data_IF_802773817787
#
_entry.id   IF_802773817787
#
_cell.length_a   1.000
_cell.length_b   1.000
_cell.length_c   1.000
_cell.angle_alpha   90.00
_cell.angle_beta   90.00
_cell.angle_gamma   90.00
#
_symmetry.space_group_name_H-M   'P 1'
#
loop_
_entity.id
_entity.type
_entity.pdbx_description
1 polymer ?
#
# COMPACT_ATOMS: atom_id res chain seq x y z
N UNK A 1 12.07 -14.66 4.57
CA UNK A 1 11.43 -15.16 5.79
C UNK A 1 11.39 -14.64 7.69
N UNK A 2 12.15 -14.19 7.65
CA UNK A 2 13.15 -14.06 8.96
C UNK A 2 12.16 -12.84 9.76
N UNK A 3 11.87 -11.42 9.29
CA UNK A 3 11.11 -10.23 9.58
C UNK A 3 9.99 -10.01 9.18
N UNK A 4 9.55 -10.14 7.91
CA UNK A 4 7.88 -9.82 7.76
C UNK A 4 7.55 -11.07 8.06
N UNK A 5 7.69 -12.09 7.87
CA UNK A 5 6.62 -12.93 8.10
C UNK A 5 6.94 -13.66 9.62
N UNK A 6 7.87 -13.25 10.41
CA UNK A 6 7.42 -13.16 11.42
C UNK A 6 6.87 -12.34 12.50
N UNK A 7 6.73 -10.53 11.65
CA UNK A 7 6.28 -9.76 11.97
C UNK A 7 4.29 -10.24 11.69
N UNK A 8 4.29 -10.85 10.83
CA UNK A 8 2.68 -10.83 10.19
C UNK A 8 2.47 -12.05 10.86
N UNK A 9 3.35 -12.98 11.60
CA UNK A 9 2.30 -14.48 11.86
C UNK A 9 1.92 -13.85 12.98
N UNK A 10 2.20 -13.18 13.85
CA UNK A 10 1.76 -12.48 15.48
C UNK A 10 0.43 -11.46 15.04
N UNK A 11 0.54 -10.76 14.27
CA UNK A 11 -0.37 -9.61 13.88
C UNK A 11 -1.71 -10.14 13.20
N UNK A 12 -2.87 -9.43 13.50
CA UNK A 12 -4.12 -9.04 12.70
C UNK A 12 -4.41 -8.69 10.81
N UNK A 13 -4.90 -9.56 10.33
CA UNK A 13 -4.96 -9.08 8.78
C UNK A 13 -4.76 -8.09 8.35
N UNK A 14 -5.61 -7.01 9.61
CA UNK A 14 -5.47 -5.57 9.37
C UNK A 14 -4.13 -4.51 9.36
N UNK A 15 -3.45 -5.42 10.06
CA UNK A 15 -1.86 -5.08 10.31
C UNK A 15 -1.05 -5.22 9.29
N UNK A 16 -1.38 -6.05 8.27
CA UNK A 16 -0.25 -6.90 7.08
C UNK A 16 -0.11 -5.45 6.15
N UNK A 17 -0.92 -4.20 5.96
CA UNK A 17 -0.88 -3.30 5.40
C UNK A 17 0.34 -2.44 5.81
N UNK A 18 0.63 -2.34 7.27
CA UNK A 18 1.98 -1.50 7.54
C UNK A 18 2.88 -2.32 7.74
N UNK A 19 3.16 -3.39 7.29
CA UNK A 19 4.14 -4.68 7.34
C UNK A 19 4.54 -4.80 6.26
N UNK A 20 3.64 -4.86 4.74
CA UNK A 20 3.98 -4.88 3.60
C UNK A 20 4.81 -3.37 2.97
N UNK A 21 3.84 -2.08 3.88
CA UNK A 21 4.37 -0.78 3.26
C UNK A 21 6.29 -0.84 3.74
N UNK A 22 6.37 -0.77 4.86
CA UNK A 22 7.78 -0.87 5.79
C UNK A 22 8.26 -2.00 5.00
N UNK A 23 8.17 -3.17 4.74
CA UNK A 23 8.84 -3.81 3.73
C UNK A 23 9.33 -3.37 2.84
N UNK A 24 8.39 -2.91 1.59
CA UNK A 24 8.49 -2.77 0.42
C UNK A 24 9.25 -1.40 0.32
N UNK A 25 9.19 -0.40 1.24
CA UNK A 25 9.88 0.71 2.01
C UNK A 25 11.07 0.74 2.21
N UNK A 26 11.38 -0.21 3.10
CA UNK A 26 12.84 -0.50 3.20
C UNK A 26 13.50 -1.23 2.41
N UNK A 27 13.10 -2.45 1.21
CA UNK A 27 13.50 -2.99 -0.12
C UNK A 27 14.30 -1.83 -0.62
N UNK A 28 13.16 -1.00 -1.44
CA UNK A 28 13.21 -0.06 -2.06
C UNK A 28 14.30 0.78 -2.21
N UNK A 29 14.46 1.36 -0.90
CA UNK A 29 15.50 2.29 0.10
C UNK A 29 16.98 1.73 -0.33
N UNK A 30 17.36 0.11 -0.72
CA UNK A 30 19.07 -0.23 -1.14
C UNK A 30 19.02 0.15 -2.23
N UNK A 31 17.97 0.35 -3.19
CA UNK A 31 17.74 1.12 -4.27
C UNK A 31 18.71 -0.16 -5.51
N UNK A 32 19.25 -0.96 -5.04
CA UNK A 32 20.06 -2.64 -5.26
C UNK A 32 19.29 -2.80 -7.11
N UNK A 33 19.53 -3.06 -7.52
CA UNK A 33 18.91 -3.65 -9.13
C UNK A 33 18.59 -4.95 -8.34
N UNK A 34 18.83 -6.16 -7.67
CA UNK A 34 18.18 -7.16 -7.39
C UNK A 34 16.76 -6.71 -6.70
N UNK A 35 16.81 -5.92 -5.74
CA UNK A 35 15.54 -5.22 -4.45
C UNK A 35 14.62 -4.44 -5.77
N UNK A 36 14.98 -4.11 -6.25
CA UNK A 36 13.99 -4.02 -7.88
C UNK A 36 13.15 -4.87 -8.17
N UNK A 37 13.57 -5.59 -8.62
CA UNK A 37 13.45 -7.02 -9.41
C UNK A 37 12.66 -8.22 -8.32
N UNK A 38 13.35 -8.17 -6.86
CA UNK A 38 11.87 -8.56 -6.11
C UNK A 38 11.23 -8.24 -5.51
N UNK A 39 10.78 -6.85 -5.76
CA UNK A 39 9.52 -5.99 -5.73
C UNK A 39 8.75 -6.23 -6.79
N UNK A 40 9.09 -5.96 -8.05
CA UNK A 40 8.56 -6.27 -9.10
C UNK A 40 7.92 -7.72 -9.13
N UNK A 41 8.72 -9.21 -9.36
CA UNK A 41 8.23 -10.71 -8.74
C UNK A 41 7.01 -10.17 -7.63
N UNK A 42 7.21 -9.41 -6.79
CA UNK A 42 6.07 -9.74 -5.33
C UNK A 42 5.00 -9.03 -6.28
N UNK A 43 5.17 -7.81 -6.80
CA UNK A 43 3.93 -7.15 -7.56
C UNK A 43 3.33 -7.77 -8.41
N UNK A 44 4.10 -8.56 -9.37
CA UNK A 44 3.43 -9.12 -10.51
C UNK A 44 2.95 -10.70 -9.21
N UNK A 45 3.21 -11.59 -8.41
CA UNK A 45 2.09 -12.57 -7.69
C UNK A 45 1.11 -11.94 -6.79
N UNK A 46 1.29 -10.68 -6.17
CA UNK A 46 -0.44 -10.64 -6.01
C UNK A 46 -1.16 -10.08 -6.70
N UNK A 47 -0.23 -9.44 -7.88
CA UNK A 47 -1.44 -9.67 -9.42
C UNK A 47 -2.26 -10.62 -9.62
N UNK A 48 -1.20 -11.76 -10.34
CA UNK A 48 -0.93 -12.91 -10.08
C UNK A 48 -2.14 -13.76 -9.69
N UNK A 49 -2.29 -13.45 -8.50
CA UNK A 49 -3.15 -14.30 -7.06
C UNK A 49 -4.61 -13.31 -6.92
N UNK A 50 -4.61 -11.86 -7.50
CA UNK A 50 -5.89 -11.06 -7.25
C UNK A 50 -6.54 -11.10 -8.71
N UNK A 51 -6.48 -11.61 -10.05
CA UNK A 51 -6.44 -11.76 -11.10
C UNK A 51 -7.42 -13.39 -10.98
N UNK A 52 -6.13 -14.28 -10.47
CA UNK A 52 -6.79 -15.97 -10.32
C UNK A 52 -8.20 -15.76 -9.33
N UNK A 53 -8.37 -14.83 -7.85
CA UNK A 53 -9.11 -14.75 -7.10
C UNK A 53 -10.59 -14.29 -7.98
N UNK A 54 -10.29 -13.05 -8.59
CA UNK A 54 -11.50 -12.80 -9.00
C UNK A 54 -12.05 -13.69 -9.95
N UNK A 55 -11.47 -14.39 -11.23
CA UNK A 55 -11.91 -15.30 -12.04
C UNK A 55 -12.47 -16.30 -11.62
N UNK A 56 -12.02 -16.71 -9.70
CA UNK A 56 -12.66 -17.77 -9.15
C UNK A 56 -13.97 -17.40 -8.57
N UNK A 57 -14.18 -16.37 -7.99
CA UNK A 57 -15.38 -15.65 -7.37
C UNK A 57 -16.53 -15.69 -8.97
N UNK A 58 -16.07 -15.34 -10.30
CA UNK A 58 -16.77 -15.04 -10.99
C UNK A 58 -17.47 -16.31 -11.17
N UNK A 59 -16.81 -17.14 -11.20
CA UNK A 59 -17.03 -18.81 -12.05
C UNK A 59 -17.98 -19.68 -11.10
N UNK A 60 -17.43 -19.65 -9.65
CA UNK A 60 -17.84 -20.50 -8.64
C UNK A 60 -19.09 -19.99 -7.88
N UNK A 61 -19.37 -18.62 -7.56
CA UNK A 61 -20.51 -17.67 -7.54
C UNK A 61 -21.44 -17.63 -8.23
N UNK A 62 -22.41 -18.18 -8.44
CA UNK A 62 -23.80 -18.36 -9.25
C UNK A 62 -24.51 -16.82 -9.02
N UNK A 63 -24.48 -16.04 -7.73
CA UNK A 63 -25.28 -15.14 -7.37
C UNK A 63 -24.52 -13.93 -8.41
N UNK A 64 -23.00 -14.34 -8.04
CA UNK A 64 -22.24 -12.90 -8.93
C UNK A 64 -22.32 -13.27 -10.25
N UNK A 65 -22.13 -14.49 -10.49
CA UNK A 65 -22.22 -14.54 -12.12
C UNK A 65 -23.44 -14.34 -13.04
N UNK A 66 -24.81 -14.30 -12.35
CA UNK A 66 -25.81 -14.07 -12.86
C UNK A 66 -26.10 -12.55 -12.47
N UNK A 67 -25.54 -11.48 -11.83
CA UNK A 67 -25.73 -10.07 -11.79
C UNK A 67 -24.96 -9.79 -13.17
N UNK A 68 -25.81 -8.93 -13.65
CA UNK A 68 -25.06 -8.39 -15.33
C UNK A 68 -24.45 -7.15 -14.69
N UNK A 69 -24.47 -6.64 -13.28
CA UNK A 69 -23.83 -5.19 -13.07
C UNK A 69 -22.00 -5.36 -12.43
N UNK A 70 -22.24 -6.82 -11.72
CA UNK A 70 -21.06 -7.53 -11.44
C UNK A 70 -20.38 -7.75 -12.24
N UNK A 71 -21.23 -8.98 -13.00
CA UNK A 71 -19.99 -9.37 -14.27
C UNK A 71 -19.47 -8.49 -15.22
N UNK A 72 -20.42 -7.37 -15.65
CA UNK A 72 -19.20 -6.48 -16.34
C UNK A 72 -18.29 -5.17 -15.33
N UNK A 73 -18.38 -5.09 -14.35
CA UNK A 73 -17.55 -4.47 -13.24
C UNK A 73 -16.45 -4.85 -13.00
N UNK A 74 -16.30 -6.81 -13.11
CA UNK A 74 -15.49 -8.00 -12.51
C UNK A 74 -14.52 -7.59 -13.68
N UNK A 75 -15.18 -8.13 -15.02
CA UNK A 75 -14.70 -7.82 -16.01
C UNK A 75 -13.74 -6.54 -16.88
N UNK A 76 -13.96 -5.46 -16.04
CA UNK A 76 -13.14 -4.10 -16.00
C UNK A 76 -11.96 -4.32 -14.82
N UNK A 77 -12.07 -4.87 -14.15
CA UNK A 77 -11.44 -4.57 -13.27
C UNK A 77 -10.23 -5.92 -13.45
N UNK A 78 -10.78 -6.97 -13.69
CA UNK A 78 -9.87 -7.84 -15.08
C UNK A 78 -9.13 -7.21 -15.88
N UNK A 79 -9.64 -6.90 -16.72
CA UNK A 79 -9.20 -6.39 -17.86
C UNK A 79 -7.87 -5.45 -17.62
N UNK A 80 -8.48 -4.30 -16.58
CA UNK A 80 -7.04 -3.47 -15.89
C UNK A 80 -6.27 -3.97 -15.12
N UNK A 81 -6.25 -5.22 -14.23
CA UNK A 81 -5.14 -6.13 -13.81
C UNK A 81 -4.19 -6.68 -14.49
N UNK A 82 -5.13 -7.56 -15.74
CA UNK A 82 -4.27 -7.77 -17.06
C UNK A 82 -3.56 -7.51 -17.60
N UNK A 83 -3.71 -5.94 -17.72
CA UNK A 83 -2.81 -5.23 -18.28
C UNK A 83 -1.88 -4.77 -17.57
N UNK A 84 -2.13 -4.42 -16.22
CA UNK A 84 -0.54 -3.92 -15.24
C UNK A 84 -0.02 -5.14 -15.24
N UNK A 85 -0.19 -6.53 -15.38
CA UNK A 85 0.05 -7.67 -15.05
C UNK A 85 0.98 -7.80 -16.26
N UNK A 86 0.65 -7.56 -17.54
CA UNK A 86 1.58 -7.51 -18.91
C UNK A 86 2.81 -6.04 -18.56
N UNK A 87 2.01 -4.99 -18.14
CA UNK A 87 3.46 -3.92 -18.39
C UNK A 87 4.62 -4.68 -17.05
N UNK A 88 4.21 -5.30 -15.85
CA UNK A 88 5.18 -5.35 -14.86
C UNK A 88 5.93 -6.79 -15.97
N UNK A 89 5.29 -7.82 -16.47
CA UNK A 89 6.05 -8.80 -17.24
C UNK A 89 7.37 -8.17 -17.93
N UNK A 90 6.64 -7.14 -18.78
CA UNK A 90 7.51 -5.84 -19.95
C UNK A 90 8.87 -5.25 -19.00
N UNK A 91 8.59 -5.04 -18.02
CA UNK A 91 9.92 -4.44 -17.55
C UNK A 91 10.77 -5.66 -16.31
N UNK A 92 10.00 -6.56 -16.07
CA UNK A 92 10.83 -8.26 -15.55
C UNK A 92 12.00 -8.28 -16.69
N UNK A 93 10.88 -8.50 -17.88
CA UNK A 93 11.94 -9.11 -19.30
C UNK A 93 12.92 -8.25 -19.56
N UNK A 94 12.69 -6.69 -19.87
CA UNK A 94 13.47 -6.14 -20.08
C UNK A 94 15.01 -5.74 -19.10
N UNK A 95 14.84 -6.23 -17.47
CA UNK A 95 16.00 -6.48 -16.80
C UNK A 95 16.38 -7.38 -16.65
N UNK A 96 15.77 -8.94 -16.93
CA UNK A 96 16.24 -9.89 -16.60
C UNK A 96 16.61 -10.66 -17.71
N UNK A 97 16.17 -10.73 -18.90
CA UNK A 97 16.15 -11.17 -20.21
C UNK A 97 15.19 -12.13 -19.76
N UNK A 98 14.26 -12.77 -18.66
CA UNK A 98 13.51 -13.71 -18.64
C UNK A 98 12.04 -13.02 -18.20
N UNK A 99 11.41 -13.97 -18.70
CA UNK A 99 9.45 -13.86 -18.74
C UNK A 99 9.06 -14.60 -17.92
N UNK A 100 8.75 -14.36 -16.42
CA UNK A 100 8.14 -15.04 -15.75
C UNK A 100 7.09 -15.73 -16.27
N UNK A 101 6.80 -17.13 -15.64
CA UNK A 101 5.69 -17.71 -16.22
C UNK A 101 5.12 -17.87 -14.40
N UNK A 102 3.38 -17.87 -14.44
CA UNK A 102 2.28 -18.16 -13.18
C UNK A 102 2.56 -19.26 -12.58
N UNK A 103 2.69 -19.19 -11.59
CA UNK A 103 2.98 -19.92 -10.58
C UNK A 103 2.12 -20.96 -10.16
N UNK A 104 2.06 -22.00 -11.08
CA UNK A 104 0.44 -22.93 -10.73
C UNK A 104 0.18 -23.35 -9.14
N UNK A 105 1.51 -23.67 -8.91
CA UNK A 105 1.84 -24.47 -7.67
C UNK A 105 1.04 -23.90 -6.58
N UNK A 106 1.29 -22.57 -6.69
CA UNK A 106 0.99 -21.31 -5.92
C UNK A 106 -0.54 -21.20 -4.94
N UNK A 107 -1.10 -21.47 -6.55
CA UNK A 107 -2.76 -21.48 -6.75
C UNK A 107 -3.62 -22.58 -6.36
N UNK A 108 -3.04 -23.74 -6.57
CA UNK A 108 -3.32 -24.89 -6.34
C UNK A 108 -3.66 -25.23 -4.54
N UNK A 109 -2.59 -24.75 -4.11
CA UNK A 109 -2.23 -24.79 -2.71
C UNK A 109 -3.18 -24.07 -1.95
N UNK A 110 -3.41 -22.83 -2.43
CA UNK A 110 -4.70 -21.53 -2.40
C UNK A 110 -6.43 -22.51 -2.29
N UNK A 111 -6.20 -22.96 -3.24
CA UNK A 111 -7.52 -23.77 -3.65
C UNK A 111 -7.78 -24.65 -2.79
N UNK A 112 -6.64 -25.62 -2.73
CA UNK A 112 -7.05 -26.77 -1.39
C UNK A 112 -7.35 -26.36 -0.22
N UNK A 113 -6.27 -25.23 0.41
CA UNK A 113 -7.16 -24.41 1.71
C UNK A 113 -8.71 -24.01 1.36
N UNK A 114 -8.89 -23.45 0.30
CA UNK A 114 -10.01 -22.56 0.30
C UNK A 114 -11.29 -23.58 0.27
N UNK A 115 -11.19 -24.90 -0.36
CA UNK A 115 -11.72 -26.03 -0.19
C UNK A 115 -12.03 -26.86 0.85
N UNK A 116 -11.02 -26.53 2.25
CA UNK A 116 -11.37 -26.87 3.41
C UNK A 116 -11.99 -25.90 4.14
N UNK A 117 -11.80 -24.55 4.02
CA UNK A 117 -12.55 -23.54 4.56
C UNK A 117 -14.31 -23.43 4.22
N UNK A 118 -14.61 -24.03 2.73
CA UNK A 118 -15.90 -23.68 2.56
C UNK A 118 -16.93 -22.05 2.50
N UNK A 119 -15.94 -21.46 2.96
CA UNK A 119 -16.67 -19.87 3.42
C UNK A 119 -16.50 -18.71 2.05
N UNK A 120 -17.29 -18.44 0.97
CA UNK A 120 -16.84 -17.59 -0.03
C UNK A 120 -16.55 -16.28 0.76
N UNK A 121 -17.07 -16.06 2.13
CA UNK A 121 -16.60 -14.44 2.52
C UNK A 121 -15.02 -14.66 2.97
N UNK A 122 -14.48 -15.83 3.35
CA UNK A 122 -13.54 -15.90 4.06
C UNK A 122 -12.74 -15.98 2.60
N UNK A 123 -12.80 -16.30 1.13
CA UNK A 123 -11.89 -16.53 -0.07
C UNK A 123 -12.15 -15.07 -0.38
N UNK A 124 -12.99 -14.02 -0.69
CA UNK A 124 -13.46 -12.88 -0.74
C UNK A 124 -12.54 -12.03 0.51
N UNK A 125 -12.33 -11.81 1.64
CA UNK A 125 -11.98 -11.42 2.46
C UNK A 125 -10.37 -11.73 1.82
N UNK A 126 -9.84 -12.72 1.74
CA UNK A 126 -8.37 -13.38 1.23
C UNK A 126 -8.05 -12.26 0.49
N UNK A 127 -9.21 -12.69 -1.16
CA UNK A 127 -8.36 -11.84 -2.22
C UNK A 127 -8.76 -9.92 -1.86
N UNK A 128 -9.29 -9.74 -1.75
CA UNK A 128 -9.28 -8.16 -0.47
C UNK A 128 -8.13 -7.72 -0.34
N UNK A 129 -7.79 -8.36 1.03
CA UNK A 129 -6.68 -8.48 1.59
C UNK A 129 -4.95 -8.53 0.57
N UNK A 130 -5.21 -9.42 -0.44
CA UNK A 130 -4.22 -9.61 -1.53
C UNK A 130 -4.30 -7.61 -2.21
N UNK A 131 -5.61 -7.30 -2.89
CA UNK A 131 -5.58 -6.30 -3.39
C UNK A 131 -4.94 -4.98 -2.43
N UNK A 132 -5.84 -5.19 -1.14
CA UNK A 132 -5.04 -4.22 -0.24
C UNK A 132 -3.47 -4.20 -0.54
N UNK A 133 -2.84 -5.03 -0.12
CA UNK A 133 -1.60 -5.22 -0.10
C UNK A 133 -0.59 -4.94 -1.53
N UNK A 134 -1.30 -4.92 -2.35
CA UNK A 134 -0.84 -4.85 -3.77
C UNK A 134 -0.74 -2.87 -3.84
N UNK A 135 -1.93 -2.69 -3.51
CA UNK A 135 -2.13 -1.30 -3.59
C UNK A 135 -0.96 -0.30 -2.98
N UNK A 136 -0.64 -1.22 -1.52
CA UNK A 136 -0.06 -0.55 -0.76
C UNK A 136 1.56 -0.82 -1.11
N UNK A 137 1.99 -1.63 -1.72
CA UNK A 137 2.93 -2.05 -2.23
C UNK A 137 3.19 -1.01 -3.99
N UNK A 138 2.27 -0.84 -4.43
CA UNK A 138 2.27 0.24 -5.50
C UNK A 138 2.42 1.36 -5.07
N UNK A 139 1.64 2.43 -3.54
CA UNK A 139 2.51 3.40 -3.11
C UNK A 139 3.71 3.30 -3.05
N UNK A 140 4.17 2.41 -2.48
CA UNK A 140 5.37 1.91 -2.00
C UNK A 140 6.21 1.98 -3.13
N UNK A 141 6.27 1.45 -3.84
CA UNK A 141 7.29 2.04 -5.57
C UNK A 141 6.83 3.34 -6.08
N UNK A 142 6.11 3.38 -5.99
CA UNK A 142 5.88 5.25 -6.11
C UNK A 142 6.38 6.16 -5.78
N UNK A 143 6.65 6.49 -4.76
CA UNK A 143 7.65 6.70 -3.51
C UNK A 143 8.77 6.79 -3.17
N UNK A 144 9.18 5.00 -3.59
CA UNK A 144 10.73 4.56 -2.96
C UNK A 144 11.38 4.40 -4.05
N UNK A 145 10.92 3.36 -5.14
CA UNK A 145 11.60 2.79 -6.60
C UNK A 145 12.52 3.89 -7.02
N UNK A 146 13.56 4.16 -7.57
CA UNK A 146 14.53 4.34 -7.77
C UNK A 146 14.26 4.69 -9.86
N UNK A 147 13.59 3.28 -9.88
CA UNK A 147 13.44 2.93 -11.65
C UNK A 147 12.49 3.77 -11.87
N UNK A 148 12.68 4.83 -13.01
CA UNK A 148 11.24 5.91 -13.88
C UNK A 148 10.28 4.79 -14.43
N UNK A 149 11.06 4.15 -15.52
CA UNK A 149 10.01 2.60 -16.02
C UNK A 149 8.52 2.21 -14.83
N UNK A 150 9.29 1.66 -14.46
CA UNK A 150 8.78 0.99 -12.80
C UNK A 150 7.56 2.47 -12.04
N UNK A 151 8.06 3.04 -12.15
CA UNK A 151 7.34 3.86 -11.61
C UNK A 151 6.13 4.34 -12.81
N UNK A 152 6.60 4.65 -13.56
CA UNK A 152 5.41 5.08 -14.90
C UNK A 152 4.78 4.21 -14.46
N UNK A 153 4.62 2.52 -14.72
CA UNK A 153 3.72 1.83 -14.10
C UNK A 153 2.85 1.78 -13.22
N UNK A 154 3.25 1.83 -12.11
CA UNK A 154 2.91 2.00 -10.41
C UNK A 154 1.85 2.96 -11.24
N UNK A 155 2.12 4.24 -11.41
CA UNK A 155 1.60 5.53 -11.44
C UNK A 155 -0.26 4.92 -12.42
N UNK A 156 0.36 4.40 -13.11
CA UNK A 156 -0.92 3.95 -13.77
C UNK A 156 -1.28 2.96 -12.94
N UNK A 157 -0.74 2.34 -12.16
CA UNK A 157 -2.06 1.34 -11.73
C UNK A 157 -2.66 2.09 -10.31
N UNK A 158 -2.38 2.98 -9.91
CA UNK A 158 -2.57 3.71 -8.31
C UNK A 158 -3.67 4.25 -9.18
N UNK A 159 -3.71 5.15 -9.98
CA UNK A 159 -5.06 5.84 -10.61
C UNK A 159 -6.00 4.91 -11.01
N UNK A 160 -6.04 3.54 -10.52
CA UNK A 160 -7.29 2.80 -11.47
C UNK A 160 -7.31 1.46 -9.95
N UNK A 161 -7.00 2.63 -8.73
CA UNK A 161 -6.87 1.55 -7.74
C UNK A 161 -8.15 2.24 -7.00
N UNK A 162 -8.70 2.82 -6.97
CA UNK A 162 -9.82 3.50 -6.08
C UNK A 162 -11.41 2.44 -6.26
N UNK A 163 -11.21 2.08 -7.90
CA UNK A 163 -12.19 0.73 -8.18
C UNK A 163 -12.21 -0.55 -7.34
N UNK A 164 -10.83 -1.19 -7.14
CA UNK A 164 -10.50 -2.81 -6.92
C UNK A 164 -11.21 -2.66 -5.05
N UNK A 165 -10.99 -1.76 -3.80
CA UNK A 165 -11.81 -2.07 -2.63
C UNK A 165 -12.91 -2.16 -2.81
N UNK A 166 -13.71 -0.98 -3.62
CA UNK A 166 -15.12 -0.96 -3.62
C UNK A 166 -16.09 -1.91 -4.44
N UNK A 167 -15.78 -3.05 -5.30
CA UNK A 167 -16.36 -3.87 -5.69
C UNK A 167 -15.97 -5.38 -4.90
N UNK A 168 -14.46 -5.29 -4.08
CA UNK A 168 -14.78 -6.01 -3.18
C UNK A 168 -15.41 -6.16 -2.00
N UNK A 169 -15.45 -5.05 -1.26
CA UNK A 169 -16.10 -4.76 -0.45
C UNK A 169 -18.10 -4.88 -0.40
N UNK A 170 -18.46 -4.27 -1.94
CA UNK A 170 -19.46 -4.97 -2.64
C UNK A 170 -20.04 -6.21 -2.49
N UNK A 171 -18.94 -7.10 -3.16
CA UNK A 171 -19.37 -8.45 -3.01
C UNK A 171 -19.07 -8.80 -1.69
N UNK A 172 -18.32 -8.97 -1.09
CA UNK A 172 -18.02 -9.75 0.19
C UNK A 172 -19.26 -9.16 1.30
N UNK A 173 -19.88 -8.09 1.26
CA UNK A 173 -21.43 -7.47 1.69
C UNK A 173 -22.19 -8.30 1.43
N UNK A 174 -22.56 -8.85 0.38
CA UNK A 174 -23.98 -10.05 -0.08
C UNK A 174 -23.70 -11.04 1.08
N UNK A 175 -22.22 -11.25 1.34
CA UNK A 175 -21.79 -12.43 2.45
C UNK A 175 -22.23 -12.54 3.71
N UNK A 176 -21.50 -11.57 4.06
CA UNK A 176 -21.20 -10.73 5.51
C UNK A 176 -21.79 -9.61 6.32
N UNK A 177 -22.33 -8.72 5.29
CA UNK A 177 -23.37 -7.56 6.23
C UNK A 177 -22.84 -6.34 6.26
N UNK A 178 -21.88 -6.57 7.31
CA UNK A 178 -20.86 -5.46 7.24
C UNK A 178 -19.21 -5.53 6.54
N UNK A 179 -19.39 -5.71 5.86
CA UNK A 179 -18.08 -6.07 4.98
C UNK A 179 -16.73 -5.39 5.04
N UNK A 180 -16.68 -4.03 5.55
CA UNK A 180 -15.75 -3.14 6.38
C UNK A 180 -15.21 -3.50 7.44
N UNK A 181 -15.82 -4.55 8.49
CA UNK A 181 -15.33 -4.60 9.50
C UNK A 181 -14.94 -6.43 9.48
N UNK A 182 -15.37 -7.53 8.53
CA UNK A 182 -15.19 -8.45 8.15
C UNK A 182 -13.66 -8.66 7.60
N UNK A 183 -12.97 -9.99 8.64
CA UNK A 183 -11.06 -10.05 8.07
C UNK A 183 -11.34 -11.05 7.33
N UNK A 184 -10.29 -12.29 7.06
CA UNK A 184 -10.70 -13.67 6.32
C UNK A 184 -9.99 -14.39 7.42
N UNK A 185 -10.20 -15.28 8.09
CA UNK A 185 -9.16 -16.24 8.28
C UNK A 185 -7.99 -16.42 8.59
N UNK A 186 -7.33 -16.47 9.60
CA UNK A 186 -5.75 -16.61 9.81
C UNK A 186 -5.11 -17.34 8.93
N UNK A 187 -5.81 -18.59 8.37
CA UNK A 187 -5.67 -19.83 7.28
C UNK A 187 -5.20 -18.87 5.80
N UNK A 188 -6.20 -18.22 5.54
CA UNK A 188 -6.43 -17.71 4.53
C UNK A 188 -5.41 -16.87 4.68
N UNK A 189 -5.01 -15.72 5.52
CA UNK A 189 -4.68 -14.55 5.90
C UNK A 189 -3.41 -15.20 5.57
N UNK A 190 -2.54 -16.08 5.90
CA UNK A 190 -1.14 -16.92 6.07
C UNK A 190 -0.92 -17.09 4.43
N UNK A 191 -1.81 -17.98 3.79
CA UNK A 191 -1.38 -18.34 2.72
C UNK A 191 -1.35 -17.13 1.46
N UNK A 192 -2.51 -16.71 1.68
CA UNK A 192 -2.40 -15.03 0.30
C UNK A 192 -0.70 -14.10 1.15
N UNK A 193 -0.33 -14.48 2.53
CA UNK A 193 0.95 -13.83 2.63
C UNK A 193 2.33 -14.76 2.13
N UNK A 194 1.92 -15.73 2.14
CA UNK A 194 3.04 -16.92 1.71
C UNK A 194 3.37 -16.97 0.54
N UNK A 195 2.10 -16.74 -0.30
CA UNK A 195 1.88 -16.54 -2.19
C UNK A 195 2.72 -15.18 -2.37
N UNK A 196 2.28 -14.07 -2.04
CA UNK A 196 2.20 -12.78 -1.93
C UNK A 196 3.65 -12.45 -1.61
N UNK A 197 4.77 -12.97 -0.14
CA UNK A 197 5.24 -12.73 -0.37
C UNK A 197 6.92 -13.24 -0.56
N UNK A 198 6.36 -14.69 -1.32
CA UNK A 198 7.42 -15.64 -2.00
C UNK A 198 8.65 -15.45 -2.29
N UNK A 199 8.82 -14.16 -3.05
CA UNK A 199 9.91 -13.36 -3.55
C UNK A 199 10.40 -12.21 -2.57
N UNK A 200 10.16 -12.06 -1.74
CA UNK A 200 10.42 -11.39 -0.97
C UNK A 200 11.36 -11.43 -0.27
N UNK A 201 12.62 -10.54 -0.32
CA UNK A 201 13.84 -11.18 0.36
C UNK A 201 13.83 -12.07 1.91
N UNK A 202 14.80 -12.96 1.82
CA UNK A 202 14.30 -13.67 3.12
C UNK A 202 15.35 -13.06 4.69
N UNK A 203 16.56 -12.31 3.88
CA UNK A 203 17.68 -12.01 5.07
C UNK A 203 16.84 -10.55 5.09
N UNK A 204 17.31 -9.79 6.58
CA UNK A 204 17.17 -8.73 6.75
C UNK A 204 18.05 -7.65 5.62
N UNK A 205 16.99 -6.64 4.87
CA UNK A 205 17.85 -5.80 4.19
C UNK A 205 17.99 -4.79 5.22
N UNK A 206 19.37 -4.48 5.20
CA UNK A 206 20.01 -3.77 6.09
C UNK A 206 19.22 -2.55 6.05
N UNK A 207 19.16 -1.97 7.05
CA UNK A 207 18.23 -0.50 7.48
C UNK A 207 18.90 0.83 6.74
N UNK A 208 17.72 1.30 6.11
CA UNK A 208 18.11 2.65 5.72
C UNK A 208 19.32 3.37 5.56
N UNK A 209 20.00 3.10 4.29
CA UNK A 209 21.28 4.40 3.82
C UNK A 209 20.54 5.72 4.35
N UNK A 210 22.27 6.18 4.52
CA UNK A 210 21.95 7.89 5.10
C UNK A 210 20.65 8.63 4.16
N UNK A 211 20.36 9.53 5.07
CA UNK A 211 19.32 10.20 4.95
C UNK A 211 19.65 11.78 4.32
N UNK A 212 19.36 11.64 3.00
CA UNK A 212 20.10 13.02 2.57
C UNK A 212 19.13 14.06 2.68
N UNK A 213 19.66 15.06 3.60
CA UNK A 213 19.15 16.45 4.35
C UNK A 213 18.45 17.35 2.78
N UNK A 214 17.41 17.84 2.30
CA UNK A 214 16.86 18.69 1.38
C UNK A 214 16.71 20.11 2.65
N UNK A 215 17.15 21.37 2.04
CA UNK A 215 16.77 22.66 2.62
C UNK A 215 15.86 23.04 1.72
N UNK A 216 13.95 22.93 2.86
CA UNK A 216 12.92 23.45 2.35
C UNK A 216 12.78 24.64 2.51
N UNK A 217 12.72 25.42 3.77
CA UNK A 217 12.55 27.01 4.09
C UNK A 217 13.58 27.41 5.17
N UNK A 218 13.12 28.18 5.52
CA UNK A 218 13.57 28.48 6.92
C UNK A 218 12.72 28.90 7.78
N UNK A 219 13.58 28.29 9.50
CA UNK A 219 12.69 28.54 10.42
C UNK A 219 11.55 29.77 10.78
N UNK A 220 11.55 30.68 10.36
CA UNK A 220 10.86 31.85 10.47
C UNK A 220 9.31 31.49 9.74
N UNK A 221 9.49 31.13 8.19
CA UNK A 221 8.25 30.69 7.70
C UNK A 221 7.55 29.72 7.89
N UNK A 222 8.16 29.04 8.84
CA UNK A 222 6.58 28.23 9.86
C UNK A 222 6.58 28.78 11.18
N UNK A 223 5.78 29.60 11.60
CA UNK A 223 5.74 29.45 12.83
C UNK A 223 5.29 28.65 13.82
N UNK A 224 5.16 28.24 14.64
CA UNK A 224 4.57 27.72 15.83
C UNK A 224 3.27 27.79 16.03
N UNK A 225 2.49 26.96 15.82
CA UNK A 225 0.95 25.91 15.77
C UNK A 225 0.67 25.88 14.31
N UNK A 226 2.02 25.97 13.14
CA UNK A 226 1.29 26.26 11.81
C UNK A 226 1.77 25.05 10.92
N UNK A 227 1.26 25.14 9.68
CA UNK A 227 1.49 24.25 8.82
C UNK A 227 1.90 24.46 7.48
N UNK A 228 2.75 23.96 7.06
CA UNK A 228 3.26 24.39 5.43
C UNK A 228 3.06 23.17 4.21
N UNK A 229 2.58 22.88 3.52
CA UNK A 229 3.07 22.17 2.16
C UNK A 229 4.47 22.38 1.65
N UNK A 230 4.81 21.68 1.14
CA UNK A 230 6.33 21.65 0.46
C UNK A 230 6.25 20.29 -0.46
N UNK A 231 6.28 20.90 -1.55
CA UNK A 231 6.71 19.98 -2.60
C UNK A 231 8.05 19.72 -3.22
N UNK A 232 8.79 18.36 -2.93
CA UNK A 232 10.01 17.68 -3.56
C UNK A 232 10.59 16.92 -4.88
N UNK A 233 10.85 17.18 -5.80
CA UNK A 233 11.03 16.84 -7.03
C UNK A 233 9.98 16.44 -7.40
N UNK A 234 8.70 17.78 -7.74
CA UNK A 234 7.74 17.64 -8.38
C UNK A 234 6.49 17.16 -8.48
N UNK A 235 6.83 15.62 -7.56
CA UNK A 235 5.63 14.66 -6.60
C UNK A 235 5.68 14.05 -5.22
N UNK A 236 6.64 14.69 -4.64
CA UNK A 236 6.76 14.63 -2.92
C UNK A 236 5.72 15.29 -2.52
N UNK A 237 4.36 15.19 -2.05
CA UNK A 237 3.97 16.19 -1.10
C UNK A 237 4.11 16.02 0.52
N UNK A 238 4.84 16.64 1.12
CA UNK A 238 5.16 16.99 2.36
C UNK A 238 4.58 17.55 3.19
N UNK A 239 3.67 17.89 4.47
CA UNK A 239 3.11 18.51 5.24
C UNK A 239 4.69 19.03 6.46
N UNK A 240 4.55 19.66 6.26
CA UNK A 240 5.63 20.51 7.64
C UNK A 240 4.46 20.91 8.77
N UNK A 241 5.04 20.79 10.05
CA UNK A 241 3.92 20.69 11.03
C UNK A 241 4.80 21.63 12.11
N UNK A 242 4.94 22.66 12.41
CA UNK A 242 5.66 23.02 13.70
C UNK A 242 4.47 23.28 14.90
N UNK A 243 4.63 22.50 15.97
CA UNK A 243 4.17 22.45 17.46
C UNK A 243 4.58 22.37 18.32
N UNK A 244 4.55 23.28 19.63
CA UNK A 244 5.63 22.72 20.77
C UNK A 244 6.69 23.22 20.40
N UNK A 245 7.45 23.94 19.39
CA UNK A 245 8.42 24.23 19.13
C UNK A 245 9.48 23.69 18.19
N UNK A 246 8.29 22.18 17.90
CA UNK A 246 9.17 21.08 17.03
C UNK A 246 8.91 21.35 16.13
N UNK A 247 9.82 20.74 14.55
CA UNK A 247 9.09 20.78 13.41
C UNK A 247 9.11 19.30 13.14
N UNK A 248 7.84 18.91 12.96
CA UNK A 248 7.80 17.43 12.23
C UNK A 248 7.39 17.68 10.62
N UNK A 249 7.74 16.48 10.01
CA UNK A 249 7.12 16.20 8.66
C UNK A 249 6.63 15.10 8.34
N UNK A 250 5.14 14.45 7.53
CA UNK A 250 4.66 14.09 7.17
C UNK A 250 3.83 13.78 6.03
N UNK A 251 3.10 12.95 5.09
CA UNK A 251 3.00 12.84 4.13
C UNK A 251 1.55 14.09 4.13
N UNK A 252 1.58 14.55 3.11
CA UNK A 252 0.71 15.91 3.10
C UNK A 252 -0.58 15.46 2.69
N UNK A 253 -0.64 14.07 1.66
CA UNK A 253 -2.13 13.72 1.39
C UNK A 253 -2.51 12.54 1.96
N UNK A 254 -3.96 12.58 2.70
CA UNK A 254 -4.63 12.16 3.46
C UNK A 254 -4.61 10.83 3.22
N UNK A 255 -4.00 9.68 3.83
CA UNK A 255 -4.14 8.04 3.41
C UNK A 255 -5.37 7.34 3.38
N UNK A 256 -6.51 8.25 3.84
CA UNK A 256 -7.64 7.34 3.38
C UNK A 256 -8.60 7.89 2.24
N UNK A 257 -8.30 8.83 1.35
CA UNK A 257 -9.06 9.66 0.24
C UNK A 257 -8.13 10.48 -0.52
N UNK A 258 -7.28 10.94 -0.19
CA UNK A 258 -6.83 11.45 -0.90
C UNK A 258 -6.53 13.58 -0.39
N UNK A 259 -7.30 13.41 0.70
CA UNK A 259 -7.45 14.88 1.09
C UNK A 259 -6.20 15.44 1.41
N UNK A 260 -5.76 17.09 1.24
CA UNK A 260 -5.01 17.57 1.63
C UNK A 260 -4.29 18.10 3.59
N UNK A 261 -3.57 17.30 4.14
CA UNK A 261 -3.45 17.71 5.47
C UNK A 261 -3.41 19.04 5.91
N UNK A 262 -2.73 19.56 4.63
CA UNK A 262 -1.89 21.18 5.06
C UNK A 262 -3.43 22.26 5.03
N UNK A 263 -4.47 21.56 4.55
CA UNK A 263 -5.64 22.06 4.52
C UNK A 263 -6.47 21.78 6.31
N UNK A 264 -6.03 21.23 6.69
CA UNK A 264 -6.17 20.38 8.63
C UNK A 264 -6.17 21.23 9.44
N UNK A 265 -7.13 20.41 10.69
CA UNK A 265 -6.68 21.61 11.61
C UNK A 265 -5.76 20.39 13.03
N UNK A 266 -5.12 21.01 13.23
CA UNK A 266 -4.23 21.15 13.64
C UNK A 266 -4.20 21.15 15.15
N UNK A 267 -4.03 20.65 16.00
CA UNK A 267 -4.62 20.25 17.63
C UNK A 267 -3.42 19.54 18.26
N UNK A 268 -2.28 20.38 18.87
CA UNK A 268 -1.23 19.92 19.51
C UNK A 268 -0.48 19.16 18.65
N UNK A 269 -0.26 17.91 18.78
CA UNK A 269 0.47 16.80 17.79
C UNK A 269 -0.66 15.93 17.13
N UNK A 270 -1.98 16.23 16.88
CA UNK A 270 -2.95 15.96 16.14
C UNK A 270 -3.57 16.74 14.72
N UNK A 271 -2.86 16.40 13.56
CA UNK A 271 -3.89 16.89 12.55
C UNK A 271 -4.85 16.13 12.47
N UNK A 272 -5.85 17.11 11.67
CA UNK A 272 -7.29 16.37 11.16
C UNK A 272 -7.60 16.90 10.13
N UNK A 273 -7.93 16.03 9.08
CA UNK A 273 -8.09 16.30 7.71
C UNK A 273 -9.38 16.63 7.68
N UNK A 274 -9.27 17.90 7.07
CA UNK A 274 -11.31 18.32 6.82
C UNK A 274 -11.92 17.58 5.90
N UNK A 275 -11.82 16.40 5.25
CA UNK A 275 -12.83 16.10 4.38
C UNK A 275 -13.52 15.00 5.33
N UNK A 276 -12.92 14.19 5.71
CA UNK A 276 -13.48 13.11 6.38
C UNK A 276 -13.31 12.79 7.93
N UNK A 277 -12.73 13.90 8.84
CA UNK A 277 -12.21 14.06 10.17
C UNK A 277 -11.35 12.99 10.21
N UNK A 278 -10.48 12.47 9.39
CA UNK A 278 -9.24 11.42 9.95
C UNK A 278 -8.09 12.31 10.90
N UNK A 279 -8.04 11.58 11.95
CA UNK A 279 -6.50 12.58 12.88
C UNK A 279 -5.66 11.29 12.38
N UNK A 280 -4.43 12.32 12.45
CA UNK A 280 -2.99 11.55 12.69
C UNK A 280 -2.26 12.40 13.64
N UNK A 281 -1.44 11.44 14.51
CA UNK A 281 -0.35 11.78 15.15
C UNK A 281 1.01 12.53 14.40
N UNK A 282 1.45 14.07 14.19
CA UNK A 282 2.37 14.38 13.34
C UNK A 282 3.67 13.72 13.84
N UNK A 283 4.17 12.98 15.06
CA UNK A 283 5.25 12.43 15.20
C UNK A 283 5.67 10.73 14.62
N UNK A 284 4.27 10.45 14.38
CA UNK A 284 4.90 8.94 14.30
C UNK A 284 3.91 8.55 13.16
N UNK A 285 3.28 9.10 12.76
CA UNK A 285 2.33 9.17 11.66
C UNK A 285 0.57 8.19 11.70
N UNK A 286 0.83 7.55 13.05
CA UNK A 286 -0.20 6.95 13.65
C UNK A 286 -2.06 7.63 13.02
N UNK A 287 -2.16 6.75 12.93
CA UNK A 287 -4.16 7.03 13.07
C UNK A 287 -4.50 7.45 14.33
N UNK A 288 -5.12 8.63 14.82
CA UNK A 288 -5.78 8.76 16.21
C UNK A 288 -7.16 8.85 16.31
N UNK A 289 -7.65 8.76 15.11
CA UNK A 289 -9.24 9.18 15.41
C UNK A 289 -9.65 8.39 13.50
N UNK A 290 -10.28 7.34 13.52
CA UNK A 290 -11.22 6.80 12.19
C UNK A 290 -11.76 8.23 11.54
N UNK A 291 -12.01 8.39 10.17
CA UNK A 291 -13.11 8.86 9.38
C UNK A 291 -14.29 7.97 10.17
N UNK A 292 -15.33 8.44 9.49
CA UNK A 292 -16.47 8.84 9.71
C UNK A 292 -17.35 7.49 8.59
N UNK A 293 -16.70 6.99 7.70
CA UNK A 293 -16.56 5.98 6.71
C UNK A 293 -15.17 5.98 6.49
N UNK A 294 -15.23 4.45 5.69
CA UNK A 294 -13.50 3.69 5.27
C UNK A 294 -12.87 3.94 6.34
N UNK A 295 -11.36 3.88 5.95
CA UNK A 295 -10.31 3.63 6.97
C UNK A 295 -9.05 4.20 6.55
N UNK A 296 -8.82 4.95 7.06
CA UNK A 296 -7.27 5.69 7.09
C UNK A 296 -6.07 4.90 7.26
N UNK A 297 -5.46 5.36 6.93
CA UNK A 297 -3.84 4.36 7.48
C UNK A 297 -2.65 5.51 7.86
N UNK A 298 -1.90 5.00 8.40
CA UNK A 298 -0.22 5.73 9.32
C UNK A 298 -0.26 6.45 7.87
N UNK A 299 0.25 7.76 8.37
CA UNK A 299 1.00 8.57 7.48
C UNK A 299 2.14 7.92 7.33
N UNK A 300 3.65 8.12 6.23
CA UNK A 300 4.62 8.12 6.42
C UNK A 300 5.07 9.35 7.12
N UNK A 301 6.13 9.45 8.09
CA UNK A 301 6.53 10.07 8.76
C UNK A 301 8.34 10.48 8.06
N UNK A 302 8.85 11.67 7.97
CA UNK A 302 10.13 12.36 7.46
C UNK A 302 11.22 12.67 8.77
N UNK A 303 12.43 12.60 8.70
CA UNK A 303 13.12 13.11 9.86
C UNK A 303 13.36 14.61 9.52
N UNK A 304 13.44 15.68 10.26
CA UNK A 304 13.27 16.92 10.26
C UNK A 304 14.64 17.10 11.21
N UNK A 305 15.45 18.39 10.99
CA UNK A 305 16.65 19.22 11.69
C UNK A 305 16.70 20.17 11.35
N UNK A 306 16.61 21.43 12.18
CA UNK A 306 16.89 22.89 11.67
C UNK A 306 18.89 23.17 12.06
N UNK A 307 18.95 23.47 11.27
CA UNK A 307 20.56 23.85 10.86
C UNK A 307 20.71 25.37 10.53
N UNK A 308 21.37 26.11 11.18
CA UNK A 308 22.04 27.72 10.44
C UNK A 308 20.40 28.29 9.88
N UNK A 309 19.66 28.06 11.04
CA UNK A 309 17.93 28.65 10.69
C UNK A 309 17.36 28.18 9.59
N UNK A 310 17.26 27.40 8.50
CA UNK A 310 16.96 26.59 8.16
C UNK A 310 16.60 25.39 8.44
N UNK A 311 15.00 25.02 8.08
CA UNK A 311 14.46 23.67 8.20
C UNK A 311 15.07 22.35 7.08
N UNK A 312 15.66 21.85 7.43
CA UNK A 312 15.75 20.33 6.58
C UNK A 312 15.18 19.18 7.11
N UNK A 313 14.51 18.44 5.67
CA UNK A 313 13.75 17.41 5.80
C UNK A 313 14.69 16.18 4.92
N UNK A 314 14.73 14.98 5.78
CA UNK A 314 15.80 13.88 5.86
C UNK A 314 14.69 13.03 4.60
N UNK A 315 15.42 13.14 3.48
CA UNK A 315 14.87 11.79 2.57
C UNK A 315 15.42 10.79 2.68
N UNK A 316 14.79 9.57 2.58
CA UNK A 316 15.41 8.10 2.49
C UNK A 316 16.29 8.17 1.22
N UNK A 317 16.55 9.24 0.37
CA UNK A 317 17.06 8.99 -1.58
C UNK A 317 18.15 9.24 -1.11
N UNK A 318 19.42 8.59 -1.92
CA UNK A 318 20.61 8.66 -2.67
C UNK A 318 20.25 8.38 -4.04
#
# INVERSE_FOLDING_TARGET
MSYIITRVTETKPSDFTAVIWNGFATLLKSREEKALIDYAHSLLAMLDFSIYCLMRVSSDSKEVAEDPYIYDALGRVLTHLTRHRRYLLNVIERKTGERPRLVKEAYEAYEESVKSSRDMADFIAGARLCLRMLITAVRAGVYYSNDKQLRDVLIAMLERSPDYDLYMDEFLGRYVGEPDVYEPSMDVANIVLDICMRNFPHEPVEAAEPVKWIDVCGDGELPDKSLKSIIIDGVTEILLVKTEGRVYAVENICSHEGGLLCDGILESYSISCIDHLAKFDVRTGKVLAQPHHGLAKPQATFPTKIEDGRILVGLYHE
#
